data_IF_280847200239
#
_entry.id   IF_280847200239
#
_cell.length_a   1.000
_cell.length_b   1.000
_cell.length_c   1.000
_cell.angle_alpha   90.00
_cell.angle_beta   90.00
_cell.angle_gamma   90.00
#
_symmetry.space_group_name_H-M   'P 1'
#
loop_
_entity.id
_entity.type
_entity.pdbx_description
1 polymer ?
#
# COMPACT_ATOMS: atom_id res chain seq x y z
N UNK A 1 35.23 -17.69 20.71
CA UNK A 1 34.92 -17.40 19.60
C UNK A 1 33.52 -16.83 19.68
N UNK A 2 33.60 -15.41 19.27
CA UNK A 2 32.29 -14.50 19.24
C UNK A 2 31.35 -15.13 18.13
N UNK A 3 30.60 -16.01 18.14
CA UNK A 3 29.91 -16.15 17.05
C UNK A 3 29.34 -14.86 16.96
N UNK A 4 28.89 -14.67 15.74
CA UNK A 4 28.58 -13.12 15.26
C UNK A 4 27.09 -13.91 15.43
N UNK A 5 26.13 -13.17 16.37
CA UNK A 5 25.23 -13.24 16.53
C UNK A 5 24.41 -12.39 15.26
N UNK A 6 23.71 -13.29 14.07
CA UNK A 6 23.69 -12.38 13.46
C UNK A 6 22.40 -11.12 13.71
N UNK A 7 22.51 -9.98 13.31
CA UNK A 7 22.22 -8.95 13.45
C UNK A 7 20.62 -9.20 13.73
N UNK A 8 19.78 -9.12 14.60
CA UNK A 8 18.27 -9.28 14.30
C UNK A 8 18.00 -8.48 13.11
N UNK A 9 17.92 -9.61 12.13
CA UNK A 9 16.86 -9.39 11.26
C UNK A 9 16.39 -8.14 11.57
N UNK A 10 16.16 -7.30 10.72
CA UNK A 10 15.39 -6.43 10.83
C UNK A 10 13.77 -7.19 10.70
N UNK A 11 13.21 -7.24 12.17
CA UNK A 11 12.20 -7.82 12.16
C UNK A 11 10.75 -7.20 11.36
N UNK A 12 11.20 -7.91 10.33
CA UNK A 12 9.87 -7.52 9.14
C UNK A 12 9.24 -8.82 8.60
N UNK A 13 8.06 -8.14 8.24
CA UNK A 13 7.27 -9.03 7.83
C UNK A 13 6.83 -9.15 6.38
N UNK A 14 6.64 -10.24 5.20
CA UNK A 14 6.19 -10.25 3.99
C UNK A 14 4.95 -10.39 4.06
N UNK A 15 4.12 -9.50 3.46
CA UNK A 15 2.88 -9.76 2.75
C UNK A 15 2.07 -9.78 1.39
N UNK A 16 1.34 -10.31 0.56
CA UNK A 16 0.60 -10.35 -0.68
C UNK A 16 -0.08 -9.60 -0.59
N UNK A 17 -0.42 -8.84 -1.49
CA UNK A 17 -1.73 -8.01 -1.59
C UNK A 17 -2.36 -7.89 -3.27
N UNK A 18 -3.38 -7.75 -3.26
CA UNK A 18 -3.84 -7.43 -4.43
C UNK A 18 -5.29 -6.68 -4.54
N UNK A 19 -5.51 -6.34 -5.64
CA UNK A 19 -7.04 -5.53 -5.38
C UNK A 19 -7.20 -5.20 -7.42
N UNK A 20 -8.52 -5.55 -7.30
CA UNK A 20 -8.84 -5.48 -8.34
C UNK A 20 -10.74 -4.08 -8.26
N UNK A 21 -11.25 -3.86 -9.18
CA UNK A 21 -12.24 -2.89 -9.70
C UNK A 21 -12.07 -2.72 -11.46
N UNK A 22 -12.77 -1.56 -12.08
CA UNK A 22 -13.22 -1.49 -13.01
C UNK A 22 -12.50 -1.38 -13.88
N UNK A 23 -11.92 -1.98 -14.57
CA UNK A 23 -10.46 -1.75 -15.46
C UNK A 23 -9.23 -1.94 -14.85
N UNK A 24 -8.82 -2.14 -13.22
CA UNK A 24 -7.61 -2.11 -12.58
C UNK A 24 -7.56 -3.44 -12.00
N UNK A 25 -6.20 -3.80 -11.83
CA UNK A 25 -6.15 -4.91 -11.21
C UNK A 25 -4.57 -5.07 -11.03
N UNK A 26 -4.32 -4.94 -9.65
CA UNK A 26 -2.83 -4.67 -9.19
C UNK A 26 -2.47 -6.34 -7.90
N UNK A 27 -1.29 -6.03 -8.34
CA UNK A 27 -0.60 -7.32 -7.43
C UNK A 27 0.68 -6.82 -6.88
N UNK A 28 0.89 -7.69 -6.02
CA UNK A 28 2.25 -7.57 -5.12
C UNK A 28 2.63 -7.78 -3.75
N UNK A 29 3.39 -7.25 -3.63
CA UNK A 29 4.18 -7.64 -1.97
C UNK A 29 4.40 -6.52 -1.25
N UNK A 30 4.36 -6.28 -0.05
CA UNK A 30 4.32 -5.51 1.06
C UNK A 30 5.90 -6.01 2.00
N UNK A 31 6.67 -5.42 2.49
CA UNK A 31 7.67 -5.24 3.21
C UNK A 31 6.61 -4.37 4.23
N UNK A 32 6.66 -5.13 5.82
CA UNK A 32 5.86 -4.07 7.34
C UNK A 32 7.09 -4.10 8.34
N UNK A 33 6.74 -3.46 9.04
CA UNK A 33 7.61 -3.87 10.45
C UNK A 33 7.18 -4.60 11.17
N UNK A 34 7.59 -5.51 11.98
CA UNK A 34 7.14 -7.05 12.45
C UNK A 34 6.40 -6.35 13.86
N UNK A 35 6.50 -5.17 14.58
CA UNK A 35 5.84 -4.16 15.42
C UNK A 35 4.49 -3.79 15.09
N UNK A 36 3.43 -3.99 15.44
CA UNK A 36 2.48 -2.95 15.56
C UNK A 36 2.72 -2.21 16.24
N UNK A 37 2.17 -0.31 15.98
CA UNK A 37 1.81 0.66 16.64
C UNK A 37 0.55 0.23 17.64
N UNK A 38 0.36 1.63 18.38
CA UNK A 38 -0.70 0.72 19.38
C UNK A 38 -2.00 0.93 19.24
N UNK A 39 -2.37 0.73 17.80
CA UNK A 39 -3.72 0.71 17.63
C UNK A 39 -3.93 -0.70 16.62
N UNK A 40 -2.43 -1.43 16.82
CA UNK A 40 -2.42 -2.54 16.11
C UNK A 40 -2.04 -2.37 14.07
N UNK A 41 -1.15 -1.43 13.79
CA UNK A 41 -1.11 -0.68 12.76
C UNK A 41 0.52 -1.32 12.38
N UNK A 42 1.28 -2.00 11.42
CA UNK A 42 1.57 -2.24 10.87
C UNK A 42 2.61 -1.23 9.87
N UNK A 43 3.50 -0.46 10.01
CA UNK A 43 3.62 0.50 9.03
C UNK A 43 4.31 -0.51 7.39
N UNK A 44 4.23 -0.18 6.34
CA UNK A 44 4.41 -0.67 4.95
C UNK A 44 5.81 0.06 4.90
N UNK A 45 6.82 -0.33 4.91
CA UNK A 45 8.25 -0.22 4.20
C UNK A 45 8.87 -0.27 3.02
N UNK A 46 8.07 -1.17 2.36
CA UNK A 46 8.23 -1.25 0.86
C UNK A 46 7.10 -2.22 0.36
N UNK A 47 7.01 -1.85 -1.16
CA UNK A 47 6.60 -2.35 -2.11
C UNK A 47 7.38 -2.87 -3.01
N UNK A 48 6.68 -4.23 -4.05
CA UNK A 48 6.73 -4.29 -5.23
C UNK A 48 5.21 -5.22 -6.19
N UNK A 49 5.52 -5.73 -7.07
CA UNK A 49 4.19 -5.82 -8.21
C UNK A 49 4.22 -5.03 -8.66
N UNK A 50 2.85 -4.88 -9.62
CA UNK A 50 2.48 -4.49 -10.95
C UNK A 50 0.92 -3.86 -10.65
N UNK A 51 0.54 -2.39 -11.40
CA UNK A 51 -1.00 -1.89 -11.62
C UNK A 51 -1.14 -2.44 -13.18
N UNK A 52 -2.15 -2.83 -13.77
CA UNK A 52 -2.53 -3.09 -14.79
C UNK A 52 -1.19 -3.28 -15.87
N UNK A 53 -0.40 -4.51 -15.40
CA UNK A 53 1.13 -4.76 -16.31
C UNK A 53 2.10 -3.79 -15.84
N UNK A 54 1.89 -2.79 -15.48
CA UNK A 54 2.73 -1.70 -15.02
C UNK A 54 3.71 -2.00 -13.76
N UNK A 55 5.39 -1.80 -13.97
CA UNK A 55 5.81 -2.11 -12.65
C UNK A 55 5.69 -0.87 -11.57
N UNK A 56 5.53 -1.48 -10.86
CA UNK A 56 5.47 -0.10 -9.36
C UNK A 56 6.58 -0.12 -8.94
N UNK A 57 7.76 1.18 -8.81
CA UNK A 57 8.74 1.64 -8.25
C UNK A 57 8.57 2.21 -7.16
N UNK A 58 7.94 2.83 -6.87
CA UNK A 58 8.16 3.22 -5.58
C UNK A 58 7.16 3.46 -4.24
N UNK A 59 7.18 3.39 -3.31
CA UNK A 59 6.44 3.54 -2.32
C UNK A 59 6.34 5.07 -1.95
N UNK A 60 5.15 5.40 -1.96
CA UNK A 60 4.48 7.56 -1.51
C UNK A 60 5.20 7.08 -0.09
N UNK A 61 5.75 8.59 0.27
CA UNK A 61 6.47 8.79 1.68
C UNK A 61 5.25 9.30 2.38
N UNK A 62 5.90 8.18 3.62
CA UNK A 62 4.71 8.75 5.00
C UNK A 62 4.24 10.10 4.94
N UNK A 63 2.86 10.93 5.02
CA UNK A 63 2.67 12.43 5.39
C UNK A 63 2.43 12.88 3.64
N UNK A 64 2.76 11.95 2.93
CA UNK A 64 2.52 13.40 1.63
C UNK A 64 1.63 12.49 0.94
N UNK A 65 0.95 13.46 -0.23
CA UNK A 65 -0.16 13.04 -0.95
C UNK A 65 0.68 12.68 -2.04
N UNK A 66 -0.14 11.70 -2.58
CA UNK A 66 0.24 11.12 -4.15
C UNK A 66 0.21 12.83 -5.28
N UNK A 67 0.92 13.11 -5.93
CA UNK A 67 0.92 13.97 -6.95
C UNK A 67 -0.77 14.19 -7.46
N UNK A 68 -0.93 15.14 -7.59
CA UNK A 68 -2.44 14.87 -8.15
C UNK A 68 -3.55 14.82 -7.30
N UNK A 69 -3.18 14.69 -6.04
CA UNK A 69 -4.78 14.84 -4.71
C UNK A 69 -4.05 15.13 -3.99
N UNK A 70 -4.13 16.67 -3.88
CA UNK A 70 -3.79 17.05 -2.94
C UNK A 70 -4.58 17.29 -1.95
N UNK A 71 -3.99 17.14 -0.22
CA UNK A 71 -4.58 17.41 0.99
C UNK A 71 -5.09 15.89 0.98
N UNK A 72 -4.74 14.66 1.03
CA UNK A 72 -4.88 13.50 0.88
C UNK A 72 -3.60 12.86 1.58
N UNK A 73 -3.20 13.10 2.18
CA UNK A 73 -1.40 12.19 2.51
C UNK A 73 -2.11 10.76 2.97
N UNK A 74 -0.72 10.06 2.63
CA UNK A 74 -0.81 8.58 2.71
C UNK A 74 -0.53 8.53 4.11
N UNK A 75 -0.55 7.11 5.51
CA UNK A 75 -0.07 6.75 6.38
C UNK A 75 0.85 5.64 5.91
N UNK A 76 0.38 4.89 4.92
CA UNK A 76 1.50 3.73 4.79
C UNK A 76 0.89 2.16 5.76
N UNK A 77 -0.11 2.47 6.42
CA UNK A 77 -0.36 1.23 7.70
C UNK A 77 -1.42 0.37 7.25
N UNK A 78 -0.76 -1.03 7.68
CA UNK A 78 -1.65 -2.11 7.72
C UNK A 78 -2.16 -2.49 8.45
N UNK A 79 -3.23 -3.15 9.26
CA UNK A 79 -3.66 -4.20 10.50
C UNK A 79 -3.55 -4.82 10.38
N UNK A 80 -3.34 -5.99 11.45
CA UNK A 80 -3.62 -7.29 11.01
C UNK A 80 -4.58 -8.26 10.60
N UNK A 81 -5.48 -8.17 10.15
CA UNK A 81 -6.39 -8.57 9.33
C UNK A 81 -6.43 -8.05 7.90
N UNK A 82 -5.24 -7.59 7.40
CA UNK A 82 -4.80 -6.74 6.03
C UNK A 82 -5.66 -5.52 5.76
N UNK A 83 -6.49 -4.75 6.47
CA UNK A 83 -7.24 -3.71 6.12
C UNK A 83 -6.32 -2.25 6.29
N UNK A 84 -6.37 -1.08 5.06
CA UNK A 84 -5.53 -0.47 5.89
C UNK A 84 -6.67 0.66 6.29
N UNK A 85 -5.73 2.09 6.83
CA UNK A 85 -6.90 3.44 6.69
C UNK A 85 -7.34 4.05 6.05
N UNK A 86 -7.90 4.87 6.38
CA UNK A 86 -8.56 6.01 5.45
C UNK A 86 -7.84 6.74 4.88
N UNK A 87 -6.33 6.55 5.08
CA UNK A 87 -5.61 7.47 4.27
C UNK A 87 -4.82 6.73 3.78
N UNK A 88 -4.73 5.42 3.69
CA UNK A 88 -4.24 4.06 2.86
C UNK A 88 -2.68 4.20 2.37
N UNK A 89 -2.13 3.35 1.52
CA UNK A 89 -0.92 3.76 1.38
C UNK A 89 -0.95 4.17 -0.24
N UNK A 90 0.31 4.79 -0.61
CA UNK A 90 0.65 5.41 -2.14
C UNK A 90 1.69 4.65 -2.76
N UNK A 91 1.53 4.61 -4.51
CA UNK A 91 2.75 4.29 -4.87
C UNK A 91 2.68 4.98 -6.12
N UNK A 92 4.21 5.19 -7.01
CA UNK A 92 4.32 5.48 -8.25
C UNK A 92 4.80 4.23 -9.32
N UNK A 93 3.91 4.49 -10.41
CA UNK A 93 4.70 3.41 -11.33
C UNK A 93 5.67 4.02 -12.27
N UNK A 94 6.04 2.78 -13.34
CA UNK A 94 7.05 2.93 -14.14
C UNK A 94 6.63 4.24 -15.50
N UNK A 95 5.07 3.97 -15.14
CA UNK A 95 4.69 4.90 -16.31
C UNK A 95 4.35 6.58 -15.76
N UNK A 96 4.94 6.50 -14.47
CA UNK A 96 5.03 8.19 -14.02
C UNK A 96 3.37 8.05 -13.59
N UNK A 97 2.44 7.60 -13.44
CA UNK A 97 1.23 7.33 -12.34
C UNK A 97 1.30 6.99 -11.23
N UNK A 98 0.47 7.16 -10.42
CA UNK A 98 0.51 7.26 -8.86
C UNK A 98 -0.82 6.86 -8.72
N UNK A 99 -0.99 6.07 -7.61
CA UNK A 99 -2.15 4.94 -7.10
C UNK A 99 -2.11 4.99 -5.42
N UNK A 100 -3.36 5.55 -4.97
CA UNK A 100 -3.41 5.42 -3.23
C UNK A 100 -5.24 4.95 -3.26
N UNK A 101 -4.46 3.18 -2.78
CA UNK A 101 -5.94 2.60 -2.48
C UNK A 101 -5.98 3.13 -0.75
N UNK A 102 -6.83 2.90 -0.31
CA UNK A 102 -7.53 3.56 1.27
C UNK A 102 -8.69 2.65 1.56
N UNK A 103 -8.87 2.56 2.33
CA UNK A 103 -10.32 2.23 2.94
C UNK A 103 -11.39 3.47 3.33
N UNK A 104 -12.36 3.09 2.80
CA UNK A 104 -13.35 4.18 3.25
C UNK A 104 -14.78 3.73 3.89
N UNK A 105 -13.80 3.91 5.20
CA UNK A 105 -14.83 3.72 6.46
C UNK A 105 -15.94 4.88 6.67
N UNK A 106 -15.66 5.74 5.65
CA UNK A 106 -17.07 6.77 6.08
C UNK A 106 -17.77 6.92 5.06
N UNK A 107 -17.95 5.69 4.27
CA UNK A 107 -19.15 5.77 2.93
C UNK A 107 -20.02 4.18 3.93
N UNK A 108 -20.91 4.50 3.54
CA UNK A 108 -22.16 3.28 3.74
C UNK A 108 -22.52 2.63 2.36
N UNK A 109 -21.96 1.33 2.56
CA UNK A 109 -21.42 0.23 3.54
C UNK A 109 -19.86 0.99 3.12
N UNK A 110 -19.47 0.82 4.24
CA UNK A 110 -17.66 1.04 3.54
C UNK A 110 -16.98 0.19 2.85
N UNK A 111 -16.09 0.54 2.45
CA UNK A 111 -15.20 -0.48 1.32
C UNK A 111 -13.86 0.27 0.90
N UNK A 112 -13.01 -0.44 0.09
CA UNK A 112 -11.41 0.18 -0.28
C UNK A 112 -11.88 0.60 -1.61
N UNK A 113 -11.33 2.34 -1.57
CA UNK A 113 -11.32 2.80 -2.81
C UNK A 113 -9.82 3.22 -3.66
N UNK A 114 -9.79 3.44 -4.98
CA UNK A 114 -8.36 3.59 -4.75
C UNK A 114 -8.34 5.12 -5.82
N UNK A 115 -7.55 6.41 -5.45
CA UNK A 115 -7.32 7.12 -6.25
C UNK A 115 -6.07 7.04 -6.96
N UNK A 116 -6.20 7.09 -8.24
CA UNK A 116 -5.23 7.18 -9.80
C UNK A 116 -5.37 8.35 -9.61
N UNK A 117 -3.94 8.92 -10.47
CA UNK A 117 -3.53 9.87 -11.06
C UNK A 117 -2.53 9.46 -12.20
N UNK A 118 -3.20 10.38 -13.54
CA UNK A 118 -1.76 10.19 -14.02
C UNK A 118 -1.74 12.14 -14.61
N UNK A 119 -0.82 12.51 -13.71
CA UNK A 119 0.04 13.84 -13.45
C UNK A 119 0.39 14.65 -15.03
N UNK A 120 1.09 14.00 -16.12
CA UNK A 120 1.47 14.47 -16.80
C UNK A 120 0.30 14.92 -17.98
N UNK A 121 -1.21 13.79 -17.86
CA UNK A 121 -2.24 14.03 -18.08
C UNK A 121 -3.27 15.33 -17.61
N UNK A 122 -2.71 15.06 -16.63
CA UNK A 122 -4.21 15.71 -15.50
C UNK A 122 -4.82 14.72 -15.21
N UNK A 123 -5.11 13.41 -15.90
CA UNK A 123 -5.92 12.66 -15.26
C UNK A 123 -6.31 11.82 -14.07
N UNK A 124 -7.39 11.95 -13.82
CA UNK A 124 -7.69 11.37 -11.72
C UNK A 124 -8.65 10.70 -12.20
N UNK A 125 -9.05 9.59 -11.26
CA UNK A 125 -10.13 8.50 -10.97
C UNK A 125 -10.23 8.17 -9.44
N UNK A 126 -11.09 7.95 -9.07
CA UNK A 126 -11.18 6.91 -8.02
C UNK A 126 -12.63 6.64 -7.77
N UNK A 127 -12.18 4.97 -7.94
CA UNK A 127 -13.02 4.04 -8.55
C UNK A 127 -12.85 2.89 -7.01
N UNK A 128 -13.64 2.14 -6.87
CA UNK A 128 -14.17 0.87 -5.49
C UNK A 128 -13.11 -0.11 -6.29
N UNK A 129 -12.53 -0.45 -5.21
CA UNK A 129 -11.67 -1.27 -5.38
C UNK A 129 -11.75 -2.92 -4.30
N UNK A 130 -12.03 -4.03 -4.73
CA UNK A 130 -11.42 -5.31 -3.55
C UNK A 130 -9.85 -5.52 -3.30
N UNK A 131 -9.77 -5.17 -2.23
CA UNK A 131 -8.33 -5.29 -1.97
C UNK A 131 -8.37 -6.20 -1.33
N UNK A 132 -6.98 -7.06 -0.90
CA UNK A 132 -6.53 -7.93 -0.04
C UNK A 132 -5.29 -8.02 0.36
N UNK A 133 -5.24 -8.46 1.62
CA UNK A 133 -3.55 -8.70 2.17
C UNK A 133 -3.90 -9.58 3.03
N UNK A 134 -2.71 -10.28 2.71
CA UNK A 134 -2.15 -11.51 3.70
C UNK A 134 -0.72 -11.79 4.04
N UNK A 135 -0.30 -12.56 5.48
CA UNK A 135 1.12 -12.26 5.40
C UNK A 135 1.69 -13.45 4.73
N UNK A 136 2.79 -13.44 4.07
CA UNK A 136 3.11 -14.73 3.45
C UNK A 136 4.27 -15.61 4.55
N UNK A 137 3.85 -16.77 4.61
CA UNK A 137 4.50 -17.47 5.78
C UNK A 137 6.18 -17.48 5.71
N UNK A 138 6.69 -17.59 7.07
CA UNK A 138 8.64 -17.66 6.50
C UNK A 138 8.58 -19.30 6.56
N UNK A 139 9.19 -19.89 5.48
CA UNK A 139 9.58 -21.20 5.28
C UNK A 139 10.39 -21.79 6.22
#
# INVERSE_FOLDING_TARGET
MALAVPLPEQASRLLSWSYTGAGIAASGTFTTDDTPDSEGSYKITGIAGSRNGVAIISLETVGEAIPGNPGFSVDNLINASGRLTSHGFGFRTAAGNYANPFYADFRTPPGFLEVFTQPASTGFSELPIEFVAAIVPKS
#
